data_IF_722299801591
#
_entry.id   IF_722299801591
#
_cell.length_a   1.000
_cell.length_b   1.000
_cell.length_c   1.000
_cell.angle_alpha   90.00
_cell.angle_beta   90.00
_cell.angle_gamma   90.00
#
_symmetry.space_group_name_H-M   'P 1'
#
loop_
_entity.id
_entity.type
_entity.pdbx_description
1 polymer ?
#
# COMPACT_ATOMS: atom_id res chain seq x y z
N UNK A 1 -30.51 12.43 -8.40
CA UNK A 1 -29.79 11.85 -7.84
C UNK A 1 -28.45 11.36 -8.35
N UNK A 2 -28.26 11.42 -9.68
CA UNK A 2 -26.95 11.27 -10.03
C UNK A 2 -25.57 11.58 -10.41
N UNK A 3 -25.61 13.13 -9.98
CA UNK A 3 -24.58 13.87 -10.11
C UNK A 3 -23.51 13.81 -9.45
N UNK A 4 -23.83 13.35 -7.89
CA UNK A 4 -23.01 13.24 -6.62
C UNK A 4 -22.28 11.65 -6.34
N UNK A 5 -22.90 10.80 -6.95
CA UNK A 5 -22.86 9.33 -6.80
C UNK A 5 -21.19 9.00 -6.93
N UNK A 6 -20.54 9.53 -8.08
CA UNK A 6 -19.16 9.50 -8.74
C UNK A 6 -18.35 10.48 -8.07
N UNK A 7 -18.68 11.51 -7.78
CA UNK A 7 -17.84 12.15 -6.70
C UNK A 7 -17.43 11.62 -5.55
N UNK A 8 -18.42 11.29 -4.63
CA UNK A 8 -18.32 10.47 -3.81
C UNK A 8 -17.53 8.78 -3.71
N UNK A 9 -17.73 8.40 -4.67
CA UNK A 9 -16.49 7.52 -5.16
C UNK A 9 -15.54 7.73 -5.31
N UNK A 10 -15.28 8.84 -6.08
CA UNK A 10 -13.87 9.23 -6.12
C UNK A 10 -12.92 9.47 -4.98
N UNK A 11 -14.10 10.26 -4.20
CA UNK A 11 -13.77 10.22 -2.65
C UNK A 11 -13.37 9.13 -1.48
N UNK A 12 -13.93 8.28 -1.73
CA UNK A 12 -14.01 6.87 -0.89
C UNK A 12 -12.56 6.47 -1.87
N UNK A 13 -12.09 6.38 -3.02
CA UNK A 13 -10.85 5.73 -3.54
C UNK A 13 -10.37 5.89 -3.26
N UNK A 14 -9.90 7.65 -3.40
CA UNK A 14 -8.40 8.28 -2.74
C UNK A 14 -8.04 8.29 -0.87
N UNK A 15 -8.96 8.18 -0.21
CA UNK A 15 -9.17 7.46 1.24
C UNK A 15 -8.82 6.27 0.94
N UNK A 16 -8.95 4.98 0.17
CA UNK A 16 -8.46 4.16 0.14
C UNK A 16 -7.27 3.65 0.15
N UNK A 17 -6.92 4.19 -0.72
CA UNK A 17 -5.20 4.97 -1.57
C UNK A 17 -4.36 4.94 -0.02
N UNK A 18 -4.94 6.39 0.31
CA UNK A 18 -4.33 6.68 1.49
C UNK A 18 -4.17 5.87 2.78
N UNK A 19 -5.33 4.75 2.62
CA UNK A 19 -5.42 4.10 4.07
C UNK A 19 -3.88 2.79 3.43
N UNK A 20 -4.42 2.36 2.29
CA UNK A 20 -3.45 1.51 2.17
C UNK A 20 -1.88 1.87 2.03
N UNK A 21 -1.53 3.05 2.03
CA UNK A 21 -0.44 3.82 1.76
C UNK A 21 0.05 3.58 3.46
N UNK A 22 -0.75 3.74 4.50
CA UNK A 22 -0.74 4.04 6.03
C UNK A 22 -0.08 2.35 6.44
N UNK A 23 -1.20 1.89 5.87
CA UNK A 23 -1.00 0.20 5.67
C UNK A 23 0.39 -0.42 5.88
N UNK A 24 1.04 -0.02 4.41
CA UNK A 24 2.03 -0.32 3.97
C UNK A 24 3.00 0.54 4.79
N UNK A 25 3.18 1.34 5.53
CA UNK A 25 3.83 2.17 5.85
C UNK A 25 4.17 1.17 7.49
N UNK A 26 3.39 0.82 8.30
CA UNK A 26 3.08 0.23 9.29
C UNK A 26 3.86 -1.32 9.01
N UNK A 27 3.34 -1.88 7.82
CA UNK A 27 4.19 -3.19 7.64
C UNK A 27 5.23 -3.20 7.40
N UNK A 28 5.97 -2.31 6.77
CA UNK A 28 7.16 -2.15 6.44
C UNK A 28 8.16 -1.61 7.84
N UNK A 29 7.69 -0.95 8.70
CA UNK A 29 8.39 -0.65 10.04
C UNK A 29 8.26 -1.76 10.62
N UNK A 30 6.85 -2.51 10.37
CA UNK A 30 7.40 -3.82 11.55
C UNK A 30 8.24 -4.79 10.89
N UNK A 31 8.20 -4.73 9.43
CA UNK A 31 9.35 -5.57 8.85
C UNK A 31 10.63 -5.95 8.99
N UNK A 32 10.84 -3.90 8.97
CA UNK A 32 12.39 -3.71 9.54
C UNK A 32 12.53 -4.25 10.96
N UNK A 33 11.63 -3.85 11.86
CA UNK A 33 12.14 -4.62 13.39
C UNK A 33 12.17 -5.85 13.71
N UNK A 34 11.72 -6.70 12.66
CA UNK A 34 11.63 -8.13 12.83
C UNK A 34 12.68 -8.32 12.34
N UNK A 35 13.30 -7.66 10.94
CA UNK A 35 14.73 -8.36 10.68
C UNK A 35 15.76 -7.30 11.60
N UNK A 36 16.15 -6.73 12.08
CA UNK A 36 16.92 -5.95 13.09
C UNK A 36 16.83 -7.71 14.45
N UNK A 37 15.70 -7.24 14.96
CA UNK A 37 15.74 -8.45 16.01
C UNK A 37 16.05 -10.23 15.38
N UNK A 38 15.86 -10.72 13.93
CA UNK A 38 16.34 -11.79 13.47
C UNK A 38 17.61 -11.42 13.38
N UNK A 39 18.51 -10.61 13.17
CA UNK A 39 20.06 -10.05 13.11
C UNK A 39 20.68 -10.19 14.22
N UNK A 40 19.84 -9.24 15.42
CA UNK A 40 20.20 -9.51 16.78
C UNK A 40 20.60 -11.07 17.38
N UNK A 41 19.46 -11.76 16.97
CA UNK A 41 19.51 -13.38 17.32
C UNK A 41 20.68 -14.04 17.18
N UNK A 42 20.57 -13.83 15.78
CA UNK A 42 22.15 -14.45 14.54
C UNK A 42 23.52 -13.97 15.43
N UNK A 43 23.34 -12.45 15.73
CA UNK A 43 24.46 -12.02 16.22
C UNK A 43 25.05 -12.50 18.12
N UNK A 44 23.94 -12.14 18.82
CA UNK A 44 23.96 -13.17 19.80
C UNK A 44 24.28 -14.59 20.14
N UNK A 45 23.71 -15.57 18.89
CA UNK A 45 24.17 -16.91 19.12
C UNK A 45 25.97 -17.05 18.68
N UNK A 46 26.58 -15.84 17.82
CA UNK A 46 27.97 -15.53 17.08
C UNK A 46 28.70 -14.93 18.64
N UNK A 47 28.63 -14.22 19.14
CA UNK A 47 28.80 -13.60 20.14
C UNK A 47 28.96 -14.52 21.38
N UNK A 48 28.40 -15.22 22.05
CA UNK A 48 28.85 -16.62 22.77
C UNK A 48 29.27 -17.65 22.51
N UNK A 49 29.20 -17.79 20.65
CA UNK A 49 30.02 -19.04 20.64
C UNK A 49 31.80 -17.92 20.35
N UNK A 50 31.64 -17.15 20.07
CA UNK A 50 32.96 -16.57 19.78
C UNK A 50 33.92 -16.45 21.71
N UNK A 51 33.06 -16.24 22.08
CA UNK A 51 33.28 -16.55 23.67
C UNK A 51 33.80 -17.38 24.87
N UNK A 52 32.83 -18.94 24.37
CA UNK A 52 33.53 -19.72 24.51
C UNK A 52 34.67 -20.37 23.74
N UNK A 53 34.77 -20.25 22.64
CA UNK A 53 35.62 -20.40 21.53
C UNK A 53 37.00 -19.95 22.20
N UNK A 54 37.19 -18.72 22.85
CA UNK A 54 38.25 -17.89 23.27
C UNK A 54 39.03 -18.82 24.13
N UNK A 55 40.64 -18.46 23.52
CA UNK A 55 41.85 -19.55 24.53
C UNK A 55 41.54 -19.03 26.01
N UNK A 56 41.35 -17.87 26.10
CA UNK A 56 40.84 -17.60 27.93
C UNK A 56 39.77 -17.93 28.56
N UNK A 57 38.88 -18.66 27.94
CA UNK A 57 37.92 -19.45 28.39
C UNK A 57 37.82 -20.33 29.30
N UNK A 58 37.01 -20.30 30.42
CA UNK A 58 37.30 -21.26 30.99
C UNK A 58 36.75 -22.74 30.75
N UNK A 59 36.71 -23.42 30.97
CA UNK A 59 35.61 -24.73 30.75
C UNK A 59 34.13 -24.34 31.26
N UNK A 60 34.03 -23.62 32.29
CA UNK A 60 32.95 -23.30 32.17
C UNK A 60 32.00 -22.15 31.42
N UNK A 61 32.47 -21.91 30.79
CA UNK A 61 31.92 -20.96 29.68
C UNK A 61 31.45 -21.77 28.50
N UNK A 62 31.89 -22.90 28.14
CA UNK A 62 31.38 -23.70 27.07
C UNK A 62 30.36 -24.70 27.84
N UNK A 63 30.51 -24.37 28.86
CA UNK A 63 29.18 -25.75 29.27
C UNK A 63 28.19 -24.79 29.73
N UNK A 64 28.44 -23.30 30.16
CA UNK A 64 27.09 -22.23 29.88
C UNK A 64 26.86 -22.04 28.62
N UNK A 65 27.59 -22.14 27.58
CA UNK A 65 27.22 -21.35 26.41
C UNK A 65 26.55 -22.86 25.98
N UNK A 66 26.50 -24.13 26.24
CA UNK A 66 26.56 -25.88 25.67
C UNK A 66 25.01 -25.82 26.39
N UNK A 67 24.76 -25.12 27.54
CA UNK A 67 23.47 -25.26 27.82
C UNK A 67 22.42 -24.11 27.67
N UNK A 68 22.97 -22.64 27.13
CA UNK A 68 21.94 -21.73 26.79
C UNK A 68 21.67 -21.87 25.04
N UNK A 69 22.69 -22.54 24.17
CA UNK A 69 22.79 -22.94 22.64
C UNK A 69 21.17 -22.92 22.78
N UNK A 70 20.74 -24.14 22.90
CA UNK A 70 19.05 -24.54 22.78
C UNK A 70 18.16 -23.26 22.82
N UNK A 71 18.50 -22.41 23.56
CA UNK A 71 17.21 -21.58 23.54
C UNK A 71 17.67 -20.21 23.11
N UNK A 72 18.78 -20.23 22.68
CA UNK A 72 19.23 -19.21 21.87
C UNK A 72 18.87 -19.95 20.59
N UNK A 73 18.95 -20.89 20.22
CA UNK A 73 18.71 -21.37 18.76
C UNK A 73 16.88 -21.05 18.26
N UNK A 74 16.35 -21.33 19.50
CA UNK A 74 14.93 -21.31 19.60
C UNK A 74 14.35 -19.74 19.43
N UNK A 75 14.62 -18.94 20.10
CA UNK A 75 15.21 -17.63 20.24
C UNK A 75 15.13 -17.14 18.34
N UNK A 76 16.32 -17.23 17.86
CA UNK A 76 16.62 -17.00 16.53
C UNK A 76 15.92 -17.44 15.54
N UNK A 77 15.19 -18.72 15.57
CA UNK A 77 14.43 -19.00 14.98
C UNK A 77 13.04 -18.75 15.07
N UNK A 78 12.52 -18.13 16.15
CA UNK A 78 11.01 -17.33 16.33
C UNK A 78 11.70 -16.36 15.20
N UNK A 79 12.22 -15.67 15.52
CA UNK A 79 12.89 -14.43 15.19
C UNK A 79 12.60 -14.30 13.69
N UNK A 80 13.20 -15.54 12.99
CA UNK A 80 13.35 -15.40 11.68
C UNK A 80 12.39 -16.18 11.27
N UNK A 81 10.99 -16.86 11.81
CA UNK A 81 9.92 -16.62 11.39
C UNK A 81 9.20 -15.72 11.61
N UNK A 82 9.18 -15.14 12.67
CA UNK A 82 8.72 -13.22 12.48
C UNK A 82 9.01 -12.55 11.45
N UNK A 83 10.54 -12.53 10.92
CA UNK A 83 10.73 -11.43 9.83
C UNK A 83 10.10 -12.25 8.60
N UNK A 84 10.17 -13.04 8.09
CA UNK A 84 9.68 -13.88 6.84
C UNK A 84 8.14 -13.71 6.61
N UNK A 85 7.17 -13.92 8.12
CA UNK A 85 5.90 -13.42 7.99
C UNK A 85 5.48 -12.04 8.10
N UNK A 86 6.76 -10.74 8.66
CA UNK A 86 6.12 -10.05 8.15
C UNK A 86 6.34 -8.94 7.01
N UNK A 87 7.61 -10.00 5.88
CA UNK A 87 7.80 -9.71 4.69
C UNK A 87 6.93 -10.26 4.05
N UNK A 88 5.93 -11.03 4.33
CA UNK A 88 4.66 -11.35 3.26
C UNK A 88 3.49 -10.92 3.48
N UNK A 89 3.72 -10.05 4.61
CA UNK A 89 2.47 -9.03 4.91
C UNK A 89 2.64 -8.01 4.73
N UNK A 90 4.11 -7.49 4.11
CA UNK A 90 4.58 -6.45 3.74
C UNK A 90 4.24 -6.69 1.67
N UNK A 91 4.52 -7.71 1.41
CA UNK A 91 4.12 -8.02 0.10
C UNK A 91 2.70 -7.56 0.16
N UNK A 92 1.90 -8.39 0.40
CA UNK A 92 0.21 -8.30 0.40
C UNK A 92 0.11 -6.99 0.89
N UNK A 93 0.22 -5.90 1.69
CA UNK A 93 0.33 -4.64 1.85
C UNK A 93 0.62 -3.57 0.45
N UNK A 94 1.88 -4.38 -0.45
CA UNK A 94 2.24 -3.73 -1.60
C UNK A 94 1.18 -4.36 -2.78
N UNK A 95 0.67 -5.07 -2.63
CA UNK A 95 -0.51 -5.64 -3.73
C UNK A 95 -1.63 -5.11 -3.59
N UNK A 96 -2.20 -4.55 -2.10
CA UNK A 96 -3.18 -3.92 -1.65
C UNK A 96 -3.23 -2.39 -2.28
N UNK A 97 -1.94 -1.98 -2.03
CA UNK A 97 -1.84 -0.08 -2.31
C UNK A 97 -1.57 -0.73 -4.07
N UNK A 98 -1.67 -1.49 -4.89
CA UNK A 98 -1.69 -1.00 -6.26
C UNK A 98 -3.08 -1.78 -6.77
N UNK A 99 -3.67 -2.23 -5.94
CA UNK A 99 -5.25 -2.47 -6.52
C UNK A 99 -6.30 -1.47 -5.64
N UNK A 100 -6.21 -0.69 -4.62
CA UNK A 100 -6.27 0.88 -5.02
C UNK A 100 -5.89 1.43 -5.62
N UNK A 101 -4.91 1.98 -6.37
CA UNK A 101 -4.63 2.94 -7.26
C UNK A 101 -4.85 2.67 -8.54
N UNK A 102 -5.05 1.57 -8.83
CA UNK A 102 -5.59 0.72 -10.10
C UNK A 102 -7.71 1.26 -9.85
N UNK A 103 -7.79 0.83 -9.07
CA UNK A 103 -9.15 1.10 -8.61
C UNK A 103 -9.60 2.69 -8.55
N UNK A 104 -8.89 3.75 -8.34
CA UNK A 104 -8.37 4.75 -8.50
C UNK A 104 -8.24 5.51 -9.58
N UNK A 105 -7.74 4.78 -10.29
CA UNK A 105 -7.18 5.51 -11.64
C UNK A 105 -8.70 5.67 -12.60
N UNK A 106 -9.35 4.10 -12.74
CA UNK A 106 -10.79 3.60 -13.09
C UNK A 106 -11.42 4.65 -13.04
N UNK A 107 -12.17 5.32 -11.76
CA UNK A 107 -12.83 6.10 -11.43
C UNK A 107 -12.64 7.51 -11.89
N UNK A 108 -11.48 7.79 -11.95
CA UNK A 108 -11.24 8.52 -12.57
C UNK A 108 -11.16 9.17 -14.13
N UNK A 109 -11.01 7.86 -14.69
CA UNK A 109 -11.39 7.64 -15.84
C UNK A 109 -12.98 7.70 -16.53
N UNK A 110 -13.25 7.25 -15.56
CA UNK A 110 -15.12 7.43 -15.17
C UNK A 110 -15.33 8.74 -15.54
N UNK A 111 -14.67 9.16 -14.54
CA UNK A 111 -15.02 11.05 -14.35
C UNK A 111 -14.84 11.52 -15.74
N UNK A 112 -13.67 11.39 -16.79
CA UNK A 112 -13.20 12.22 -17.21
C UNK A 112 -13.92 11.91 -18.38
N UNK A 113 -14.49 10.93 -19.03
CA UNK A 113 -15.52 10.70 -20.18
C UNK A 113 -16.94 10.61 -19.61
N UNK A 114 -17.34 11.48 -18.45
CA UNK A 114 -18.53 11.82 -18.18
C UNK A 114 -18.70 13.33 -18.29
N UNK A 115 -17.61 13.57 -17.87
CA UNK A 115 -17.10 15.18 -18.09
C UNK A 115 -17.13 15.86 -19.73
N UNK A 116 -16.36 15.01 -19.94
CA UNK A 116 -16.38 14.52 -21.79
C UNK A 116 -17.66 14.71 -22.58
N UNK A 117 -18.47 13.56 -22.44
CA UNK A 117 -19.74 13.66 -23.22
C UNK A 117 -20.93 14.71 -22.35
N UNK A 118 -20.98 15.61 -20.97
CA UNK A 118 -21.44 16.67 -21.16
C UNK A 118 -21.29 17.23 -21.70
N UNK A 119 -19.78 18.36 -21.80
CA UNK A 119 -19.80 19.07 -22.61
C UNK A 119 -19.90 18.69 -24.08
N UNK A 120 -19.79 17.66 -24.87
CA UNK A 120 -20.35 17.50 -26.09
C UNK A 120 -22.01 17.56 -26.35
N UNK A 121 -22.87 17.28 -25.20
CA UNK A 121 -24.32 17.24 -24.87
C UNK A 121 -24.66 18.72 -25.16
N UNK A 122 -23.66 19.70 -24.13
CA UNK A 122 -23.70 21.14 -24.12
C UNK A 122 -23.72 21.80 -25.63
N UNK A 123 -22.93 21.19 -26.11
CA UNK A 123 -22.33 21.98 -27.42
C UNK A 123 -23.28 21.59 -28.33
N UNK A 124 -23.97 20.45 -28.48
CA UNK A 124 -24.89 19.72 -29.20
C UNK A 124 -25.90 20.98 -29.22
N UNK A 125 -26.49 21.13 -27.83
CA UNK A 125 -27.62 22.00 -27.97
C UNK A 125 -27.45 23.52 -28.24
N UNK A 126 -26.35 24.09 -27.82
CA UNK A 126 -26.08 25.47 -27.99
C UNK A 126 -26.65 25.64 -29.64
N UNK A 127 -25.60 24.63 -30.68
CA UNK A 127 -25.74 24.50 -32.04
C UNK A 127 -27.21 24.32 -32.57
N UNK A 128 -28.13 23.54 -31.30
CA UNK A 128 -29.91 23.22 -31.93
C UNK A 128 -30.48 24.62 -31.62
N UNK A 129 -29.79 25.27 -30.33
CA UNK A 129 -30.45 26.44 -30.42
C UNK A 129 -30.35 27.31 -31.30
N UNK A 130 -28.75 27.72 -31.80
CA UNK A 130 -28.45 28.76 -33.25
C UNK A 130 -29.33 28.37 -34.29
N UNK A 131 -29.04 26.76 -34.41
CA UNK A 131 -30.34 26.37 -36.07
C UNK A 131 -31.52 26.82 -35.77
N UNK A 132 -32.03 26.59 -35.03
CA UNK A 132 -33.37 27.02 -34.80
C UNK A 132 -33.87 28.18 -35.19
N UNK A 133 -33.19 29.26 -34.46
CA UNK A 133 -32.79 30.92 -34.62
C UNK A 133 -32.54 31.12 -36.26
N UNK A 134 -32.03 30.29 -36.64
CA UNK A 134 -31.69 30.45 -38.23
C UNK A 134 -32.93 29.94 -38.91
N UNK A 135 -33.82 29.05 -38.50
CA UNK A 135 -34.55 28.72 -39.11
C UNK A 135 -36.18 29.16 -39.09
N UNK A 136 -36.21 30.37 -38.33
CA UNK A 136 -37.65 31.23 -37.61
C UNK A 136 -37.53 32.28 -39.02
N UNK A 137 -38.23 32.40 -39.44
CA UNK A 137 -38.55 33.19 -40.55
C UNK A 137 -38.72 34.83 -39.75
N UNK A 138 -38.33 35.77 -40.69
CA UNK A 138 -38.44 37.04 -40.36
C UNK A 138 -40.18 37.36 -40.02
N UNK A 139 -40.73 38.10 -39.35
CA UNK A 139 -41.84 38.37 -38.99
C UNK A 139 -42.42 39.23 -40.37
N UNK A 140 -42.88 38.84 -41.35
CA UNK A 140 -43.12 39.56 -42.82
C UNK A 140 -43.99 40.91 -42.02
N UNK A 141 -43.25 41.79 -43.02
CA UNK A 141 -44.31 43.41 -42.67
C UNK A 141 -45.32 43.25 -43.00
N UNK A 142 -46.33 43.52 -42.14
CA UNK A 142 -47.69 43.93 -41.90
C UNK A 142 -48.06 45.03 -42.91
#
# INVERSE_FOLDING_TARGET
MSRDGLHALARLRRLSVDAARRALAERLRAETEAEAARRAGEAAIRAEGEAAASLSAEGGAVGAFAAWLPRGRRAAAAAAASHAAARDETAQARAALAAAQAAAKVVEALREERARAARQAELRAEQAELDEHRRRPAPGPA
#
